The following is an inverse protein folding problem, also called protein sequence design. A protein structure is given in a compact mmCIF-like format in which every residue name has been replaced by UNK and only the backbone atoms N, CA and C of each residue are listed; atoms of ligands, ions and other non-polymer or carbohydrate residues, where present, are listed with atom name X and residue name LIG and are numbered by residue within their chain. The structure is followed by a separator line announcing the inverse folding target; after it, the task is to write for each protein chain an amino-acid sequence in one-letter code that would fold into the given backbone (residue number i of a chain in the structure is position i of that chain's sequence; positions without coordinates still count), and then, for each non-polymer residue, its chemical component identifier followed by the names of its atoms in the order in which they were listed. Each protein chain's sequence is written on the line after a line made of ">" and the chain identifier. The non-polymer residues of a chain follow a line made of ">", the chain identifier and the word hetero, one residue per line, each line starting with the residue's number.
data_IF_928906765894
#
_entry.id   IF_928906765894
#
_cell.length_a   1.000
_cell.length_b   1.000
_cell.length_c   1.000
_cell.angle_alpha   90.00
_cell.angle_beta   90.00
_cell.angle_gamma   90.00
#
_symmetry.space_group_name_H-M   'P 1'
#
loop_
_entity.id
_entity.type
_entity.pdbx_description
1 polymer ?
#
# COMPACT_ATOMS: atom_id res chain seq x y z
N UNK A 1 -0.60 25.32 18.85
CA UNK A 1 -1.29 26.54 19.00
C UNK A 1 -2.72 26.69 18.86
N UNK A 2 -3.26 27.62 19.87
CA UNK A 2 -5.11 27.74 19.31
C UNK A 2 -4.98 29.14 18.32
N UNK A 3 -5.64 29.62 17.23
CA UNK A 3 -6.19 30.28 17.07
C UNK A 3 -7.23 31.01 17.41
N UNK A 4 -7.29 32.59 17.40
CA UNK A 4 -8.67 33.32 17.39
C UNK A 4 -9.43 32.97 17.66
N UNK A 5 -9.75 31.99 16.35
CA UNK A 5 -11.08 31.72 15.45
C UNK A 5 -11.44 30.13 15.73
N UNK A 6 -10.64 29.29 16.74
CA UNK A 6 -10.75 27.98 17.17
C UNK A 6 -10.57 27.33 16.07
N UNK A 7 -10.00 27.79 14.72
CA UNK A 7 -9.55 26.64 13.57
C UNK A 7 -8.01 26.35 13.76
N UNK A 8 -7.92 25.26 13.21
CA UNK A 8 -6.21 24.84 13.12
C UNK A 8 -5.44 25.61 12.71
N UNK A 9 -4.29 25.91 13.36
CA UNK A 9 -2.82 27.05 13.46
C UNK A 9 -2.09 25.87 11.89
N UNK A 10 -2.35 24.51 11.88
CA UNK A 10 -1.63 24.03 11.15
C UNK A 10 -2.29 22.92 10.77
N UNK A 11 -2.01 22.74 9.09
CA UNK A 11 -3.12 22.04 8.71
C UNK A 11 -2.22 20.89 7.71
N UNK A 12 -2.66 19.61 7.75
CA UNK A 12 -1.65 18.39 6.77
C UNK A 12 -1.71 18.63 5.48
N UNK A 13 -1.67 18.43 4.97
CA UNK A 13 -1.16 18.19 3.30
C UNK A 13 -2.76 17.15 3.14
N UNK A 14 -1.88 16.08 3.57
CA UNK A 14 -2.83 14.64 4.24
C UNK A 14 -3.83 15.29 5.33
N UNK A 15 -5.05 14.91 4.92
CA UNK A 15 -5.87 15.33 6.09
C UNK A 15 -5.60 14.09 7.36
N UNK A 16 -5.61 12.96 6.67
CA UNK A 16 -5.31 11.65 7.48
C UNK A 16 -4.56 12.16 8.98
N UNK A 17 -3.28 12.89 8.35
CA UNK A 17 -2.27 12.78 9.33
C UNK A 17 -2.47 14.18 10.89
N UNK A 18 -3.85 14.84 10.31
CA UNK A 18 -3.78 15.81 11.52
C UNK A 18 -3.90 15.34 12.63
N UNK A 19 -4.26 14.16 13.37
CA UNK A 19 -4.63 13.96 14.58
C UNK A 19 -3.07 12.96 14.97
N UNK A 20 -1.95 12.77 13.71
CA UNK A 20 -0.51 12.44 14.34
C UNK A 20 0.27 13.60 14.31
N UNK A 21 0.13 14.90 14.17
CA UNK A 21 0.88 15.93 14.22
C UNK A 21 0.96 16.55 15.79
N UNK A 22 2.08 17.13 16.11
CA UNK A 22 2.51 17.14 17.81
C UNK A 22 1.96 16.55 18.66
N UNK A 23 3.11 15.05 18.57
CA UNK A 23 3.22 14.08 19.42
C UNK A 23 4.26 14.23 20.45
N UNK A 24 4.30 13.82 21.21
CA UNK A 24 5.29 14.23 22.46
C UNK A 24 5.97 12.71 23.38
N UNK A 25 5.51 12.34 22.72
CA UNK A 25 5.81 10.66 23.43
C UNK A 25 7.47 10.24 23.42
N UNK A 26 8.45 11.11 22.07
CA UNK A 26 9.46 10.33 21.75
C UNK A 26 9.43 10.87 20.74
N UNK A 27 10.93 10.89 20.19
CA UNK A 27 11.36 11.00 19.09
C UNK A 27 10.98 10.16 17.88
N UNK A 28 10.69 10.59 17.00
CA UNK A 28 10.31 9.52 15.28
C UNK A 28 11.28 8.37 14.86
N UNK A 29 11.05 7.36 14.14
CA UNK A 29 12.22 6.35 13.90
C UNK A 29 13.35 7.58 12.95
N UNK A 30 12.63 8.15 12.22
CA UNK A 30 13.49 8.88 11.02
C UNK A 30 14.08 10.01 11.91
N UNK A 31 13.88 10.55 13.14
CA UNK A 31 15.07 11.45 13.59
C UNK A 31 15.80 10.42 13.98
N UNK A 32 15.77 9.44 15.11
CA UNK A 32 16.59 8.71 14.96
C UNK A 32 17.79 8.15 14.61
N UNK A 33 16.97 7.85 13.62
CA UNK A 33 18.21 7.32 11.94
C UNK A 33 18.57 8.62 11.66
N UNK A 34 18.29 9.69 11.16
CA UNK A 34 19.24 10.69 11.48
C UNK A 34 20.50 11.12 12.10
N UNK A 35 19.96 11.48 13.23
CA UNK A 35 21.39 11.75 13.94
C UNK A 35 21.56 10.24 14.31
N UNK A 36 21.70 8.99 13.57
CA UNK A 36 22.48 8.01 14.30
C UNK A 36 23.44 7.92 12.85
N UNK A 37 22.46 8.18 11.58
CA UNK A 37 23.32 8.53 10.39
C UNK A 37 24.76 9.50 10.06
N UNK A 38 24.49 10.62 11.39
CA UNK A 38 25.34 11.87 11.38
C UNK A 38 26.41 11.40 12.42
N UNK A 39 25.92 10.60 13.23
CA UNK A 39 26.96 10.64 14.68
C UNK A 39 27.74 8.95 14.53
N UNK A 40 26.71 7.75 14.17
CA UNK A 40 27.13 6.74 14.37
C UNK A 40 27.35 5.76 13.24
N UNK A 41 27.39 6.24 11.40
CA UNK A 41 27.55 5.86 10.74
C UNK A 41 28.68 4.97 10.40
N UNK A 42 29.82 5.27 10.64
CA UNK A 42 31.08 4.69 11.02
C UNK A 42 31.21 3.42 12.30
N UNK A 43 30.18 3.34 13.10
CA UNK A 43 30.24 2.22 14.21
C UNK A 43 30.51 0.95 13.81
N UNK A 44 29.89 0.62 12.66
CA UNK A 44 29.71 -0.79 12.39
C UNK A 44 31.05 -1.00 10.70
N UNK A 45 31.59 -2.06 11.05
CA UNK A 45 32.77 -2.00 9.84
C UNK A 45 31.71 -2.67 8.44
N UNK A 46 30.99 -3.33 8.46
CA UNK A 46 29.87 -3.61 7.28
C UNK A 46 28.57 -3.01 7.94
N UNK A 47 27.70 -2.79 6.67
CA UNK A 47 26.70 -2.42 6.49
C UNK A 47 25.62 -3.45 5.89
N UNK A 48 24.58 -3.66 6.77
CA UNK A 48 23.26 -5.08 6.27
C UNK A 48 22.61 -4.45 5.59
N UNK A 49 21.71 -5.18 4.60
CA UNK A 49 20.91 -5.26 3.24
C UNK A 49 19.53 -4.64 4.34
N UNK A 50 19.57 -3.32 5.10
CA UNK A 50 18.09 -3.45 6.08
C UNK A 50 17.05 -3.38 4.95
N UNK A 51 15.89 -3.75 5.08
CA UNK A 51 14.76 -3.58 4.65
C UNK A 51 13.79 -2.14 4.90
N UNK A 52 12.66 -2.14 4.35
CA UNK A 52 11.89 -1.46 4.77
C UNK A 52 11.82 0.00 5.55
N UNK A 53 13.05 0.79 5.44
CA UNK A 53 13.95 2.00 5.90
C UNK A 53 14.74 1.47 6.79
N UNK A 54 15.25 0.86 7.43
CA UNK A 54 15.70 -0.10 8.51
C UNK A 54 17.30 0.87 8.12
N UNK A 55 17.85 0.53 9.44
CA UNK A 55 19.47 0.93 8.80
C UNK A 55 20.53 -0.12 10.21
N UNK A 56 21.53 -0.37 9.45
CA UNK A 56 22.38 -1.25 10.77
C UNK A 56 22.47 -0.38 12.33
N UNK A 57 22.07 -1.43 12.92
CA UNK A 57 22.23 -1.36 14.40
C UNK A 57 23.76 -0.73 14.64
N UNK A 58 23.80 0.54 15.24
CA UNK A 58 25.28 0.83 15.26
C UNK A 58 25.53 0.39 17.10
N UNK A 59 24.58 -0.14 17.75
CA UNK A 59 25.27 -0.95 18.88
C UNK A 59 25.13 -2.32 18.87
N UNK A 60 24.52 -3.04 17.67
CA UNK A 60 24.47 -4.19 17.48
C UNK A 60 24.67 -4.58 15.59
N UNK A 61 25.92 -4.89 15.34
CA UNK A 61 26.15 -4.94 13.47
C UNK A 61 26.02 -6.10 13.13
N UNK A 62 24.92 -6.80 13.87
CA UNK A 62 24.85 -8.32 13.21
C UNK A 62 23.10 -7.95 13.28
N UNK A 63 22.54 -7.17 13.38
CA UNK A 63 21.41 -6.78 13.17
C UNK A 63 20.57 -5.40 12.74
N UNK A 64 19.41 -5.23 11.59
CA UNK A 64 19.10 -3.99 11.41
C UNK A 64 18.13 -3.14 12.76
N UNK A 65 18.34 -2.03 12.59
CA UNK A 65 17.71 -1.18 13.58
C UNK A 65 16.37 -1.09 12.87
N UNK A 66 15.08 -1.13 12.90
CA UNK A 66 13.66 -1.44 12.23
C UNK A 66 12.80 -0.53 12.87
N UNK A 67 12.18 0.43 11.70
CA UNK A 67 11.01 1.10 11.81
C UNK A 67 10.05 0.70 12.83
N UNK A 68 9.12 1.36 13.24
CA UNK A 68 8.08 1.50 14.23
C UNK A 68 6.96 -0.34 13.87
N UNK A 69 7.19 -0.52 14.78
CA UNK A 69 6.03 -2.02 13.93
C UNK A 69 6.46 -3.49 13.47
N UNK A 70 8.25 -3.27 12.49
CA UNK A 70 8.79 -3.99 12.08
C UNK A 70 10.04 -4.71 12.83
N UNK A 71 9.94 -5.95 12.37
CA UNK A 71 11.15 -6.94 12.87
C UNK A 71 12.06 -7.45 11.96
N UNK A 72 12.89 -8.52 12.70
CA UNK A 72 13.72 -9.42 11.78
C UNK A 72 14.98 -9.07 11.89
N UNK A 73 15.81 -9.68 11.40
CA UNK A 73 17.21 -8.93 11.27
C UNK A 73 17.49 -7.88 10.52
N UNK A 74 16.56 -8.24 9.47
CA UNK A 74 16.62 -7.31 8.43
C UNK A 74 15.33 -6.25 8.20
N UNK A 75 14.67 -6.08 9.29
CA UNK A 75 13.63 -5.62 9.00
C UNK A 75 12.08 -6.23 8.05
N UNK A 76 12.28 -7.22 7.49
CA UNK A 76 11.87 -7.57 6.45
C UNK A 76 10.65 -8.41 7.28
N UNK A 77 9.60 -8.51 8.54
CA UNK A 77 8.34 -8.68 8.93
C UNK A 77 8.28 -7.64 9.61
N UNK A 78 6.68 -8.03 9.74
CA UNK A 78 5.74 -7.70 10.93
C UNK A 78 6.74 -7.98 12.50
N UNK A 79 6.26 -6.60 13.45
CA UNK A 79 7.56 -7.19 14.58
C UNK A 79 6.10 -7.91 15.82
N UNK A 80 6.28 -8.96 16.19
CA UNK A 80 5.71 -9.64 17.04
C UNK A 80 5.74 -8.63 18.49
N UNK A 81 4.43 -8.62 19.09
CA UNK A 81 4.76 -8.00 20.15
C UNK A 81 4.04 -9.41 21.34
N UNK A 82 3.90 -9.35 22.75
CA UNK A 82 3.32 -9.95 23.89
C UNK A 82 1.57 -10.35 23.46
N UNK A 83 1.06 -9.60 22.57
CA UNK A 83 -0.58 -10.29 22.43
C UNK A 83 -0.38 -10.84 20.71
N UNK A 84 -1.42 -11.95 21.32
CA UNK A 84 -1.41 -13.30 20.13
C UNK A 84 -2.61 -12.63 19.21
N UNK A 85 -2.24 -12.02 17.80
CA UNK A 85 -2.90 -11.52 16.33
C UNK A 85 -2.88 -12.28 15.40
N UNK A 86 -2.44 -13.72 15.95
CA UNK A 86 -2.80 -14.29 14.91
C UNK A 86 -1.63 -13.83 13.67
N UNK A 87 -1.66 -13.90 12.02
CA UNK A 87 -1.03 -13.72 11.38
C UNK A 87 -0.60 -12.11 11.21
N UNK A 88 1.41 -12.24 11.36
CA UNK A 88 1.63 -10.52 10.99
C UNK A 88 1.79 -9.91 9.79
N UNK A 89 2.40 -11.03 9.08
CA UNK A 89 1.96 -10.99 7.31
C UNK A 89 1.48 -11.52 6.58
N UNK A 90 0.88 -10.63 5.83
CA UNK A 90 -0.55 -10.85 5.15
C UNK A 90 -0.37 -10.43 3.53
N UNK A 91 -0.86 -11.57 2.95
CA UNK A 91 -0.36 -11.11 1.28
C UNK A 91 -1.95 -10.44 0.91
N UNK A 92 -2.01 -9.10 0.10
CA UNK A 92 -2.85 -8.83 -0.53
C UNK A 92 -2.90 -9.42 -1.45
N UNK A 93 -4.56 -9.62 -2.30
CA UNK A 93 -5.24 -10.07 -3.62
C UNK A 93 -6.40 -9.25 -4.04
N UNK A 94 -6.88 -9.89 -5.08
CA UNK A 94 -7.73 -9.61 -5.87
C UNK A 94 -9.04 -9.05 -5.23
N UNK A 95 -9.44 -10.30 -4.24
CA UNK A 95 -10.46 -10.29 -3.70
C UNK A 95 -10.26 -9.10 -2.04
N UNK A 96 -11.47 -9.33 -1.63
CA UNK A 96 -11.26 -8.48 -0.49
C UNK A 96 -11.00 -9.54 1.03
N UNK A 97 -9.92 -9.36 2.00
CA UNK A 97 -9.63 -10.12 2.96
C UNK A 97 -10.03 -9.38 3.95
N UNK A 98 -10.11 -9.80 4.99
CA UNK A 98 -10.86 -8.86 6.21
C UNK A 98 -9.18 -9.33 7.23
N UNK A 99 -9.37 -7.97 8.05
CA UNK A 99 -8.10 -7.87 9.21
C UNK A 99 -9.08 -6.92 10.25
N UNK A 100 -8.90 -7.52 11.76
CA UNK A 100 -10.05 -7.18 12.66
C UNK A 100 -8.76 -7.39 13.58
N UNK A 101 -9.18 -6.64 14.80
CA UNK A 101 -8.54 -6.87 16.49
C UNK A 101 -9.58 -6.38 17.56
N UNK A 102 -9.20 -6.70 18.44
CA UNK A 102 -9.79 -6.13 19.85
C UNK A 102 -8.99 -6.32 20.86
N UNK A 103 -9.57 -5.29 21.56
CA UNK A 103 -9.21 -5.61 23.39
C UNK A 103 -7.77 -4.92 23.60
N UNK A 104 -7.49 -5.45 25.09
CA UNK A 104 -6.06 -4.74 25.49
C UNK A 104 -4.53 -4.99 24.74
N UNK A 105 -3.88 -4.31 23.93
CA UNK A 105 -2.82 -5.07 23.40
C UNK A 105 -2.24 -4.21 22.41
N UNK A 106 -1.53 -4.63 21.51
CA UNK A 106 -0.66 -4.28 20.26
C UNK A 106 -0.14 -5.00 19.69
N UNK A 107 -0.72 -4.53 18.30
CA UNK A 107 -0.47 -5.32 17.26
C UNK A 107 0.08 -5.07 15.87
N UNK A 108 1.06 -5.58 15.53
CA UNK A 108 1.69 -4.72 14.07
C UNK A 108 1.25 -6.09 13.01
N UNK A 109 1.08 -5.17 11.81
CA UNK A 109 0.70 -5.98 10.44
C UNK A 109 1.18 -5.38 9.19
N UNK A 110 1.64 -6.21 8.40
CA UNK A 110 2.03 -6.27 7.26
C UNK A 110 1.46 -6.67 6.25
N UNK A 111 0.88 -5.54 5.49
CA UNK A 111 0.28 -6.17 4.50
C UNK A 111 0.60 -5.98 3.00
N UNK A 112 1.20 -7.14 2.14
CA UNK A 112 2.08 -6.65 1.19
C UNK A 112 1.26 -7.43 -0.23
N UNK A 113 1.10 -6.90 -1.66
CA UNK A 113 0.91 -7.18 -2.76
C UNK A 113 2.46 -8.23 -3.08
N UNK A 114 2.35 -9.46 -3.41
CA UNK A 114 3.68 -10.04 -3.76
C UNK A 114 3.60 -10.89 -4.82
N UNK A 115 1.83 -10.32 -5.81
CA UNK A 115 2.24 -10.39 -7.66
C UNK A 115 3.01 -9.68 -8.16
N UNK A 116 4.01 -10.08 -8.88
CA UNK A 116 4.96 -9.31 -9.87
C UNK A 116 3.70 -8.37 -10.70
N UNK A 117 3.54 -7.09 -10.72
CA UNK A 117 2.51 -6.46 -11.78
C UNK A 117 3.81 -6.71 -13.24
N UNK A 118 4.00 -7.88 -14.17
CA UNK A 118 4.48 -7.75 -15.19
C UNK A 118 3.96 -6.35 -16.05
N UNK A 119 4.42 -5.21 -16.02
CA UNK A 119 4.52 -4.05 -16.65
C UNK A 119 5.58 -4.82 -17.97
N UNK A 120 4.19 -5.58 -19.10
CA UNK A 120 5.09 -5.82 -20.49
C UNK A 120 6.17 -6.46 -20.83
N UNK A 121 5.96 -7.68 -20.95
CA UNK A 121 6.79 -8.71 -21.44
C UNK A 121 7.83 -8.25 -22.87
N UNK A 122 7.64 -7.15 -23.10
CA UNK A 122 8.84 -6.54 -24.17
C UNK A 122 9.56 -5.11 -23.38
N UNK A 123 9.90 -5.18 -21.90
CA UNK A 123 11.01 -4.38 -21.74
C UNK A 123 12.42 -5.04 -21.18
N UNK A 124 13.58 -4.86 -21.71
CA UNK A 124 14.92 -5.01 -21.82
C UNK A 124 14.99 -5.56 -20.53
N UNK A 125 16.19 -6.77 -20.20
CA UNK A 125 16.49 -7.51 -18.87
C UNK A 125 16.95 -5.93 -18.06
N UNK A 126 17.47 -5.45 -18.50
CA UNK A 126 17.33 -4.12 -17.36
C UNK A 126 16.61 -3.67 -16.48
N UNK A 127 15.81 -3.48 -17.12
CA UNK A 127 13.98 -2.71 -16.64
C UNK A 127 13.81 -3.84 -15.59
N UNK A 128 13.60 -5.24 -16.08
CA UNK A 128 13.27 -6.08 -15.31
C UNK A 128 13.66 -5.92 -13.55
N UNK A 129 14.71 -6.07 -13.83
CA UNK A 129 15.26 -5.65 -12.49
C UNK A 129 14.54 -4.47 -11.72
N UNK A 130 14.38 -3.57 -12.73
CA UNK A 130 13.17 -2.39 -11.79
C UNK A 130 11.69 -2.62 -12.00
N UNK A 131 11.35 -3.67 -12.20
CA UNK A 131 9.60 -4.06 -12.31
C UNK A 131 9.29 -3.66 -10.91
N UNK A 132 8.05 -3.17 -10.96
CA UNK A 132 7.41 -2.76 -9.88
C UNK A 132 6.89 -3.43 -8.63
N UNK A 133 7.27 -3.22 -7.12
CA UNK A 133 7.19 -4.01 -6.14
C UNK A 133 5.37 -3.95 -6.42
N UNK A 134 4.96 -4.98 -6.43
CA UNK A 134 3.10 -5.31 -6.72
C UNK A 134 2.24 -4.38 -6.78
N UNK A 135 1.02 -4.24 -6.84
CA UNK A 135 0.06 -3.28 -7.02
C UNK A 135 -0.13 -3.05 -5.46
N UNK A 136 -0.82 -1.37 -5.71
CA UNK A 136 -1.04 -0.70 -4.30
C UNK A 136 -1.99 -1.34 -3.83
N UNK A 137 -1.77 -1.25 -1.94
CA UNK A 137 -2.80 -2.27 -1.42
C UNK A 137 -3.77 -0.56 -0.44
N UNK A 138 -5.17 -1.34 -0.62
CA UNK A 138 -6.34 -0.36 -0.66
C UNK A 138 -7.16 -1.47 0.71
N UNK A 139 -7.12 -0.44 1.97
CA UNK A 139 -8.34 -0.76 2.89
C UNK A 139 -9.46 0.35 2.99
N UNK A 140 -10.49 -0.59 3.39
CA UNK A 140 -11.71 -0.34 3.66
C UNK A 140 -12.01 -0.69 4.96
N UNK A 141 -12.93 0.49 6.30
CA UNK A 141 -13.18 0.41 7.28
C UNK A 141 -14.25 -0.47 7.50
N UNK A 142 -14.48 -1.20 7.81
CA UNK A 142 -15.91 -2.06 8.26
C UNK A 142 -16.35 -1.39 9.87
N UNK A 143 -15.49 -1.50 10.80
CA UNK A 143 -15.85 -0.80 12.16
C UNK A 143 -14.58 -0.06 12.99
N UNK A 144 -14.69 0.43 13.03
CA UNK A 144 -13.60 1.40 14.36
C UNK A 144 -14.15 2.04 15.57
N UNK A 145 -13.56 1.53 16.68
CA UNK A 145 -14.07 1.88 17.89
C UNK A 145 -12.64 2.44 18.48
N UNK A 146 -12.72 3.68 19.12
CA UNK A 146 -11.33 3.94 19.67
C UNK A 146 -12.00 5.03 20.54
N UNK A 147 -11.08 5.70 21.57
CA UNK A 147 -11.30 6.58 22.32
C UNK A 147 -10.90 7.98 22.03
N UNK A 148 -11.95 8.80 21.27
CA UNK A 148 -11.61 10.12 21.07
C UNK A 148 -10.70 10.93 21.94
N UNK A 149 -9.38 11.24 21.07
CA UNK A 149 -8.29 11.87 21.73
C UNK A 149 -7.95 12.70 20.83
N UNK A 150 -7.13 13.74 20.79
CA UNK A 150 -5.99 14.61 20.35
C UNK A 150 -5.27 15.30 20.85
N UNK A 151 -3.89 14.82 20.47
CA UNK A 151 -3.92 14.10 19.26
C UNK A 151 -3.55 12.64 19.95
N UNK A 152 -3.74 11.98 18.69
CA UNK A 152 -3.89 10.07 19.22
C UNK A 152 -2.72 9.62 19.67
N UNK A 153 -2.89 9.51 21.16
CA UNK A 153 -0.87 9.08 21.77
C UNK A 153 -1.39 7.89 22.63
N UNK A 154 -2.76 7.48 23.26
CA UNK A 154 -2.48 6.76 23.98
C UNK A 154 -3.36 5.02 23.25
N UNK A 155 -4.29 5.32 22.89
CA UNK A 155 -5.04 4.25 21.81
C UNK A 155 -5.13 4.44 20.47
N UNK A 156 -4.71 4.04 19.89
CA UNK A 156 -5.10 4.83 17.89
C UNK A 156 -4.59 3.13 17.31
N UNK A 157 -5.24 3.64 15.49
CA UNK A 157 -4.61 2.66 14.77
C UNK A 157 -3.49 3.79 14.09
N UNK A 158 -2.64 3.55 13.42
CA UNK A 158 -1.42 3.97 13.02
C UNK A 158 -1.38 3.35 11.68
N UNK A 159 -1.46 3.68 10.70
CA UNK A 159 -1.41 3.27 9.09
C UNK A 159 -0.65 3.93 8.52
N UNK A 160 0.39 3.13 7.89
CA UNK A 160 1.73 3.21 7.68
C UNK A 160 1.17 2.80 5.67
N UNK A 161 1.36 4.26 4.89
CA UNK A 161 0.87 3.75 3.22
C UNK A 161 1.51 4.77 2.60
N UNK A 162 2.24 5.76 2.83
CA UNK A 162 3.58 6.25 2.26
C UNK A 162 4.82 5.28 1.54
N UNK A 163 5.35 6.01 1.08
CA UNK A 163 6.63 5.32 0.35
C UNK A 163 7.41 4.88 0.90
N UNK A 164 7.73 5.73 1.97
CA UNK A 164 8.61 5.70 3.40
C UNK A 164 8.60 5.04 4.44
N UNK A 165 8.16 3.88 4.49
CA UNK A 165 7.71 3.08 5.77
C UNK A 165 8.78 3.65 7.03
N UNK A 166 9.75 4.49 6.85
CA UNK A 166 10.45 4.71 7.85
C UNK A 166 9.91 5.66 8.75
N UNK A 167 8.99 6.56 8.27
CA UNK A 167 8.05 7.75 8.44
C UNK A 167 6.87 7.03 9.40
N UNK A 168 5.97 7.89 10.44
CA UNK A 168 5.16 7.68 10.84
C UNK A 168 4.27 8.06 10.20
N UNK A 169 2.98 6.97 10.33
CA UNK A 169 1.99 6.33 9.38
C UNK A 169 0.85 7.96 9.59
N UNK A 170 -0.49 7.81 9.82
CA UNK A 170 -1.52 8.35 9.69
C UNK A 170 -2.00 8.01 10.70
N UNK A 171 -2.50 8.33 11.85
CA UNK A 171 -3.26 7.81 13.68
C UNK A 171 -4.32 8.65 13.22
N UNK A 172 -5.43 7.12 13.67
CA UNK A 172 -6.62 7.11 13.85
C UNK A 172 -7.05 6.53 15.01
N UNK A 173 -8.24 7.81 16.12
CA UNK A 173 -8.87 7.30 17.24
C UNK A 173 -9.53 8.15 17.55
N UNK A 174 -10.38 8.85 16.34
CA UNK A 174 -11.48 9.68 17.30
C UNK A 174 -12.84 9.43 15.94
N UNK A 175 -12.45 9.08 14.67
CA UNK A 175 -13.54 9.17 13.37
C UNK A 175 -13.34 7.67 12.57
N UNK A 176 -13.93 7.07 12.60
CA UNK A 176 -14.02 5.78 11.40
C UNK A 176 -13.38 6.37 10.02
N UNK A 177 -11.93 5.90 10.08
CA UNK A 177 -11.22 6.23 8.65
C UNK A 177 -12.15 6.39 7.06
N UNK A 178 -11.98 6.75 6.41
CA UNK A 178 -12.33 6.64 4.80
C UNK A 178 -11.50 5.22 4.63
N UNK A 179 -11.89 5.40 2.82
CA UNK A 179 -11.11 4.49 2.12
C UNK A 179 -9.23 4.93 2.45
N UNK A 180 -8.63 4.16 2.37
CA UNK A 180 -6.83 4.20 2.22
C UNK A 180 -6.51 3.56 1.16
N UNK A 181 -5.48 4.22 0.02
CA UNK A 181 -4.90 3.23 -1.10
C UNK A 181 -3.35 3.45 -0.53
N UNK A 182 -2.03 2.54 -0.13
CA UNK A 182 -1.06 2.84 0.30
C UNK A 182 -0.23 3.79 -1.49
N UNK A 183 0.58 4.26 -1.42
CA UNK A 183 1.86 4.52 -2.15
C UNK A 183 2.37 3.24 -3.08
N UNK A 184 2.96 2.29 -2.18
CA UNK A 184 3.57 1.11 -2.78
C UNK A 184 2.73 0.05 -2.61
N UNK A 185 3.30 -1.20 -2.68
CA UNK A 185 2.65 -2.47 -2.37
C UNK A 185 2.56 -3.23 -1.18
N UNK A 186 3.10 -2.29 -0.35
CA UNK A 186 3.71 -2.68 1.01
C UNK A 186 2.58 -1.58 1.97
N UNK A 187 1.73 -1.68 3.21
CA UNK A 187 0.90 -1.04 4.25
C UNK A 187 1.05 -1.90 5.42
N UNK A 188 1.36 -1.23 6.33
CA UNK A 188 1.66 -1.43 7.97
C UNK A 188 0.37 -0.96 8.56
N UNK A 189 -0.21 -1.24 9.51
CA UNK A 189 -1.28 -1.69 10.41
C UNK A 189 -0.45 -1.61 11.95
N UNK A 190 -0.67 -0.66 12.47
CA UNK A 190 -0.24 -0.39 14.16
C UNK A 190 -1.25 -0.45 14.68
N UNK A 191 -1.60 -1.45 15.62
CA UNK A 191 -3.19 -1.20 16.43
C UNK A 191 -2.21 -1.12 17.95
N UNK A 192 -2.88 0.05 18.74
CA UNK A 192 -2.70 0.15 20.47
C UNK A 192 -4.03 0.28 20.90
N UNK A 193 -4.44 -0.99 21.59
CA UNK A 193 -5.77 -1.03 21.87
C UNK A 193 -5.42 -1.06 23.91
N UNK A 194 -7.06 -0.50 24.10
CA UNK A 194 -7.38 -1.59 25.61
C UNK A 194 -8.58 -2.02 25.10
N UNK A 195 -8.98 -2.36 26.63
CA UNK A 195 -10.24 -3.49 26.81
C UNK A 195 -11.95 -2.76 25.84
N UNK A 196 -11.78 -1.47 25.67
CA UNK A 196 -12.94 -1.40 24.41
C UNK A 196 -12.94 -0.71 23.68
N UNK A 197 -11.21 -0.88 22.78
CA UNK A 197 -10.83 -0.74 21.57
C UNK A 197 -11.22 -2.04 20.38
N UNK A 198 -11.58 -1.64 18.88
CA UNK A 198 -11.85 -2.57 18.40
C UNK A 198 -11.76 -2.04 16.84
N UNK A 199 -10.90 -2.93 15.98
CA UNK A 199 -11.28 -2.42 14.37
C UNK A 199 -11.42 -3.82 13.56
N UNK A 200 -12.21 -3.66 12.49
CA UNK A 200 -12.38 -4.26 11.35
C UNK A 200 -12.27 -3.75 10.32
N UNK A 201 -11.55 -4.45 9.26
CA UNK A 201 -11.48 -3.57 8.03
C UNK A 201 -11.21 -4.39 6.68
N UNK A 202 -11.31 -4.49 5.72
CA UNK A 202 -11.12 -5.02 4.62
C UNK A 202 -9.92 -4.59 3.36
N UNK A 203 -9.12 -5.50 3.20
CA UNK A 203 -7.93 -5.06 2.14
C UNK A 203 -8.00 -5.69 0.95
N UNK A 204 -7.67 -5.42 -0.04
CA UNK A 204 -7.34 -5.91 -1.50
C UNK A 204 -5.75 -5.07 -2.16
N UNK A 205 -5.24 -5.78 -3.58
CA UNK A 205 -4.59 -5.16 -4.13
C UNK A 205 -5.83 -3.68 -4.76
N UNK A 206 -4.87 -2.91 -4.82
CA UNK A 206 -6.09 -1.64 -6.08
C UNK A 206 -5.20 -2.17 -8.00
N UNK A 207 -6.18 -1.67 -8.72
CA UNK A 207 -7.42 -1.32 -8.26
C UNK A 207 -8.09 -2.72 -8.00
N UNK A 208 -9.21 -3.03 -7.09
CA UNK A 208 -9.58 -4.12 -6.08
C UNK A 208 -10.91 -4.46 -7.66
N UNK A 209 -11.02 -6.09 -7.88
CA UNK A 209 -11.37 -6.66 -9.07
C UNK A 209 -13.18 -6.44 -8.24
N UNK A 210 -13.64 -5.61 -9.20
CA UNK A 210 -15.17 -5.49 -8.79
C UNK A 210 -15.45 -6.91 -9.00
N UNK A 211 -16.34 -7.76 -8.10
CA UNK A 211 -16.91 -8.99 -8.17
C UNK A 211 -18.02 -8.88 -9.14
N UNK A 212 -18.15 -9.71 -10.11
CA UNK A 212 -19.55 -9.43 -10.66
C UNK A 212 -19.71 -8.31 -12.09
N UNK A 213 -19.32 -7.57 -12.72
CA UNK A 213 -19.70 -6.54 -13.56
C UNK A 213 -19.50 -7.86 -14.46
N UNK A 214 -20.37 -8.07 -15.27
CA UNK A 214 -20.19 -8.62 -16.49
C UNK A 214 -19.95 -7.31 -17.80
N UNK A 215 -18.88 -7.66 -18.62
CA UNK A 215 -18.86 -6.93 -19.78
C UNK A 215 -19.65 -7.42 -20.63
N UNK A 216 -20.59 -7.00 -20.90
CA UNK A 216 -21.32 -7.43 -21.69
C UNK A 216 -22.63 -6.09 -22.55
N UNK A 217 -21.88 -5.57 -23.63
CA UNK A 217 -22.39 -4.27 -24.48
C UNK A 217 -21.28 -4.03 -25.19
N UNK A 218 -21.69 -5.18 -26.48
CA UNK A 218 -21.10 -5.19 -27.55
C UNK A 218 -22.40 -4.33 -28.73
N UNK A 219 -21.60 -2.72 -29.06
CA UNK A 219 -22.47 -2.47 -29.78
C UNK A 219 -22.52 -3.21 -31.03
N UNK A 220 -23.87 -3.45 -31.47
CA UNK A 220 -24.05 -3.97 -32.43
C UNK A 220 -24.40 -3.25 -33.49
N UNK A 221 -22.94 -3.12 -34.21
CA UNK A 221 -23.12 -2.29 -35.74
C UNK A 221 -24.06 -2.10 -36.37
N UNK A 222 -24.80 -1.18 -37.40
CA UNK A 222 -26.26 -1.38 -37.64
C UNK A 222 -25.85 -2.01 -39.49
N UNK A 223 -26.22 -3.17 -39.17
CA UNK A 223 -26.30 -3.83 -40.60
C UNK A 223 -27.23 -2.96 -41.72
N UNK A 224 -26.38 -2.41 -42.87
CA UNK A 224 -26.91 -1.56 -44.07
C UNK A 224 -27.03 -2.74 -44.44
N UNK A 225 -28.79 -2.69 -45.48
CA UNK A 225 -28.91 -4.03 -46.45
C UNK A 225 -27.67 -3.89 -47.62
N UNK A 226 -27.55 -4.96 -47.99
CA UNK A 226 -27.19 -5.81 -48.70
C UNK A 226 -27.85 -5.51 -50.46
N UNK A 227 -27.67 -4.42 -51.23
CA UNK A 227 -28.14 -4.88 -52.48
C UNK A 227 -27.64 -6.13 -53.52
N UNK A 228 -28.55 -6.62 -54.30
CA UNK A 228 -28.49 -7.77 -55.07
C UNK A 228 -27.61 -7.32 -56.43
N UNK A 229 -26.34 -8.39 -56.46
CA UNK A 229 -25.87 -8.25 -57.73
C UNK A 229 -26.62 -8.07 -58.93
N UNK A 230 -26.08 -7.35 -59.98
CA UNK A 230 -26.26 -7.71 -61.46
C UNK A 230 -25.29 -8.52 -61.99
N UNK A 231 -26.25 -8.85 -62.81
CA UNK A 231 -25.93 -10.31 -63.32
C UNK A 231 -24.77 -9.45 -64.82
N UNK A 232 -23.60 -9.63 -65.27
CA UNK A 232 -22.94 -9.54 -66.00
C UNK A 232 -22.73 -10.82 -67.10
N UNK A 233 -22.86 -10.45 -69.00
CA UNK A 233 -22.99 -11.53 -69.77
C UNK A 233 -21.57 -11.83 -69.79
N UNK A 234 -21.47 -13.13 -70.76
CA UNK A 234 -20.41 -13.88 -71.02
C UNK A 234 -19.40 -13.81 -71.96
N UNK A 235 -18.22 -13.61 -72.00
CA UNK A 235 -17.48 -13.14 -72.53
C UNK A 235 -16.93 -15.04 -73.77
N UNK A 236 -16.54 -14.39 -74.78
CA UNK A 236 -16.35 -15.17 -76.48
C UNK A 236 -14.85 -14.53 -76.45
N UNK A 237 -14.03 -15.52 -77.20
CA UNK A 237 -12.37 -16.31 -77.25
C UNK A 237 -11.70 -15.43 -78.27
N UNK A 238 -10.31 -16.02 -77.89
CA UNK A 238 -9.15 -15.63 -78.55
C UNK A 238 -8.62 -14.34 -79.14
N UNK A 239 -7.36 -13.81 -79.02
CA UNK A 239 -6.38 -14.88 -79.93
C UNK A 239 -5.32 -14.43 -79.62
N UNK A 240 -3.88 -14.73 -79.47
CA UNK A 240 -2.04 -14.87 -79.86
C UNK A 240 -2.13 -13.24 -79.85
N UNK A 241 -0.77 -13.21 -79.50
CA UNK A 241 0.36 -13.27 -80.24
C UNK A 241 1.50 -12.45 -79.33
N UNK A 242 2.55 -12.93 -78.89
CA UNK A 242 4.29 -12.94 -79.02
C UNK A 242 4.95 -11.63 -79.15
N UNK A 243 5.81 -11.15 -78.30
CA UNK A 243 7.10 -10.78 -78.61
C UNK A 243 7.19 -9.40 -78.77
N UNK A 244 7.87 -8.50 -77.40
CA UNK A 244 9.04 -7.96 -77.43
C UNK A 244 9.42 -7.00 -76.36
#
# INVERSE_FOLDING_TARGET
>A
GFSANGLNTIETLDPNYQNTIGQRAGLSFSDIKKMNFAYCNGSCESQLPCQNGGYTDPKNCVQCRCPTGLGGTLCQRAAQTSTNCGTLDRSANSSFQTLAQSGQGSCNFMITDKELVCFEISMPDSIRKQAPLGRKVLIQFDSFRFSKQVPCTSTYLEVVYASDISTTGARFCSSQPGQIVSETNKMIILYRGSSQTSFRLRYSYYPAKLDGMQTGSETVAPTTPMEPPTESPPTLAEKMTSVA
#
